data_IF_515087834422
#
_entry.id   IF_515087834422
#
_cell.length_a   1.000
_cell.length_b   1.000
_cell.length_c   1.000
_cell.angle_alpha   90.00
_cell.angle_beta   90.00
_cell.angle_gamma   90.00
#
_symmetry.space_group_name_H-M   'P 1'
#
loop_
_entity.id
_entity.type
_entity.pdbx_description
1 polymer ?
#
# COMPACT_ATOMS: atom_id res chain seq x y z
N UNK A 1 -8.80 -9.48 -20.33
CA UNK A 1 -8.51 -8.85 -19.26
C UNK A 1 -7.10 -8.47 -19.78
N UNK A 2 -6.81 -7.24 -20.70
CA UNK A 2 -5.36 -6.66 -20.76
C UNK A 2 -4.97 -6.14 -19.77
N UNK A 3 -3.95 -5.94 -18.95
CA UNK A 3 -3.18 -5.16 -18.72
C UNK A 3 -3.31 -5.67 -17.00
N UNK A 4 -3.98 -6.47 -16.25
CA UNK A 4 -4.39 -6.68 -15.47
C UNK A 4 -3.31 -6.44 -13.98
N UNK A 5 -1.84 -7.61 -15.16
CA UNK A 5 -0.67 -7.66 -14.08
C UNK A 5 -0.05 -6.13 -13.57
N UNK A 6 -0.16 -5.22 -14.57
CA UNK A 6 -0.26 -3.84 -13.42
C UNK A 6 -0.51 -3.28 -12.55
N UNK A 7 -2.01 -3.46 -12.67
CA UNK A 7 -3.09 -3.65 -11.61
C UNK A 7 -2.87 -4.40 -10.22
N UNK A 8 -1.84 -5.33 -10.34
CA UNK A 8 -1.46 -5.97 -8.96
C UNK A 8 -0.18 -5.50 -8.74
N UNK A 9 0.67 -5.32 -9.72
CA UNK A 9 2.25 -4.52 -9.25
C UNK A 9 1.45 -3.29 -8.38
N UNK A 10 0.70 -2.75 -9.05
CA UNK A 10 0.30 -1.22 -7.94
C UNK A 10 -0.09 -1.77 -7.06
N UNK A 11 -1.29 -2.59 -6.87
CA UNK A 11 -2.14 -3.16 -5.42
C UNK A 11 -1.04 -3.58 -4.32
N UNK A 12 0.04 -4.16 -4.55
CA UNK A 12 1.08 -4.77 -3.80
C UNK A 12 2.03 -3.56 -3.38
N UNK A 13 2.28 -2.57 -4.51
CA UNK A 13 3.19 -1.64 -3.84
C UNK A 13 2.70 -0.47 -2.87
N UNK A 14 1.42 -0.34 -2.96
CA UNK A 14 0.42 0.27 -2.53
C UNK A 14 0.32 -0.09 -0.88
N UNK A 15 0.06 -1.78 -0.73
CA UNK A 15 -0.42 -2.44 0.48
C UNK A 15 1.24 -2.15 1.18
N UNK A 16 2.34 -2.25 0.69
CA UNK A 16 3.58 -1.90 1.57
C UNK A 16 3.84 -0.57 1.54
N UNK A 17 3.32 0.55 0.66
CA UNK A 17 3.23 2.06 0.94
C UNK A 17 2.64 1.88 2.11
N UNK A 18 1.50 1.59 2.20
CA UNK A 18 0.59 2.74 3.40
C UNK A 18 1.21 1.56 4.71
N UNK A 19 1.64 0.61 4.99
CA UNK A 19 2.16 0.12 6.11
C UNK A 19 3.00 0.87 6.44
N UNK A 20 4.65 1.08 5.33
CA UNK A 20 5.37 2.04 5.97
C UNK A 20 5.22 3.12 6.40
N UNK A 21 4.68 4.13 5.04
CA UNK A 21 3.97 5.62 6.06
C UNK A 21 2.87 5.42 7.62
N UNK A 22 2.29 4.20 7.90
CA UNK A 22 1.72 4.24 8.94
C UNK A 22 2.40 4.05 9.91
N UNK A 23 3.16 2.72 9.90
CA UNK A 23 4.55 2.54 11.13
C UNK A 23 5.26 3.53 11.07
N UNK A 24 5.96 4.63 10.32
CA UNK A 24 6.91 6.16 10.47
C UNK A 24 5.96 7.19 11.20
N UNK A 25 4.65 7.18 10.92
CA UNK A 25 3.59 8.19 11.00
C UNK A 25 3.57 7.96 12.71
N UNK A 26 3.44 6.55 13.52
CA UNK A 26 3.18 6.03 14.94
C UNK A 26 4.53 6.83 15.27
N UNK A 27 5.67 6.40 14.86
CA UNK A 27 7.40 6.99 15.54
C UNK A 27 7.71 8.00 15.57
N UNK A 28 6.89 9.35 14.42
CA UNK A 28 7.27 10.73 14.74
C UNK A 28 5.72 11.79 14.53
N UNK A 29 5.84 12.45 15.68
CA UNK A 29 4.75 13.28 15.55
C UNK A 29 4.89 14.63 14.56
N UNK A 30 6.30 14.65 14.70
CA UNK A 30 6.47 15.86 13.71
C UNK A 30 6.30 15.35 12.00
N UNK A 31 5.91 14.15 11.54
CA UNK A 31 5.62 13.14 10.40
C UNK A 31 4.59 13.31 10.38
N UNK A 32 3.26 12.96 11.57
CA UNK A 32 2.37 13.67 11.45
C UNK A 32 1.56 14.75 11.25
N UNK A 33 2.06 15.59 12.32
CA UNK A 33 1.68 17.16 11.62
C UNK A 33 2.24 17.56 10.24
N UNK A 34 3.10 17.13 9.56
CA UNK A 34 3.25 17.32 8.28
C UNK A 34 2.26 16.66 6.98
N UNK A 35 2.25 15.72 7.34
CA UNK A 35 0.79 14.94 6.69
C UNK A 35 -0.42 15.31 6.92
N UNK A 36 -0.77 15.91 8.20
CA UNK A 36 -1.93 16.95 8.76
C UNK A 36 -1.78 18.33 7.94
N UNK A 37 -0.66 18.88 7.53
CA UNK A 37 -0.97 20.11 7.29
C UNK A 37 -1.27 20.16 5.34
N UNK A 38 -1.32 19.22 5.00
CA UNK A 38 -1.64 19.09 3.68
C UNK A 38 -2.71 18.79 3.12
N UNK A 39 -3.64 18.31 4.20
CA UNK A 39 -5.05 17.85 3.57
C UNK A 39 -6.24 18.10 4.81
N UNK A 40 -5.46 18.52 6.17
CA UNK A 40 -6.33 18.55 7.63
C UNK A 40 -6.45 17.47 8.12
N UNK A 41 -6.14 16.61 8.10
CA UNK A 41 -5.80 15.25 8.45
C UNK A 41 -5.03 14.11 8.22
N UNK A 42 -3.81 13.22 8.95
CA UNK A 42 -2.88 12.80 8.23
C UNK A 42 -3.41 11.18 7.59
N UNK A 43 -4.49 10.51 8.29
CA UNK A 43 -5.18 9.62 7.65
C UNK A 43 -5.61 10.08 6.19
N UNK A 44 -6.19 10.75 5.87
CA UNK A 44 -6.92 11.75 4.57
C UNK A 44 -5.49 11.77 3.69
N UNK A 45 -4.72 12.30 3.91
CA UNK A 45 -3.40 12.49 3.07
C UNK A 45 -2.77 11.31 2.86
N UNK A 46 -2.27 10.08 3.82
CA UNK A 46 -1.73 9.07 3.57
C UNK A 46 -2.82 7.78 2.85
N UNK A 47 -4.23 8.40 2.35
CA UNK A 47 -4.88 8.02 1.33
C UNK A 47 -4.85 8.47 0.20
N UNK A 48 -4.49 10.02 -0.17
CA UNK A 48 -4.22 10.15 -1.43
C UNK A 48 -3.01 9.92 -1.61
N UNK A 49 -2.06 9.78 -1.41
CA UNK A 49 -0.45 9.38 -1.40
C UNK A 49 -0.92 7.73 -2.32
N UNK A 50 -1.52 7.12 -1.41
CA UNK A 50 -1.54 5.71 -1.49
C UNK A 50 -2.59 5.29 -3.57
N UNK A 51 -3.59 6.20 -3.27
CA UNK A 51 -3.94 6.65 -4.45
C UNK A 51 -3.12 6.95 -5.86
N UNK A 52 -2.65 8.38 -5.46
CA UNK A 52 -1.80 8.82 -6.16
C UNK A 52 -0.25 7.60 -6.93
N UNK A 53 0.11 7.20 -5.36
CA UNK A 53 0.97 5.98 -5.92
C UNK A 53 0.83 4.72 -6.84
N UNK A 54 -0.92 4.43 -6.46
CA UNK A 54 -1.62 3.58 -7.09
C UNK A 54 -1.62 4.03 -8.97
N UNK A 55 -2.14 5.21 -9.20
CA UNK A 55 -1.96 5.98 -10.37
C UNK A 55 -0.89 5.96 -10.93
N UNK A 56 -0.07 6.03 -10.74
CA UNK A 56 1.38 6.16 -10.91
C UNK A 56 2.05 5.64 -11.92
N UNK A 57 1.71 4.23 -10.47
CA UNK A 57 2.12 2.66 -10.74
C UNK A 57 2.06 1.69 -12.33
N UNK A 58 0.36 2.11 -12.07
CA UNK A 58 -0.42 1.88 -13.51
C UNK A 58 0.36 2.77 -14.79
N UNK A 59 0.25 3.46 -14.95
CA UNK A 59 0.47 4.56 -15.47
C UNK A 59 2.04 4.49 -16.35
N UNK A 60 3.07 4.48 -15.55
CA UNK A 60 3.86 3.89 -15.74
C UNK A 60 4.84 2.56 -16.29
N UNK A 61 3.69 1.25 -15.72
CA UNK A 61 3.98 0.36 -15.80
C UNK A 61 3.88 -0.10 -17.59
N UNK A 62 4.72 -0.99 -18.06
CA UNK A 62 4.60 -1.73 -19.69
C UNK A 62 3.26 -2.49 -19.76
N UNK A 63 2.81 -1.89 -20.72
CA UNK A 63 1.36 -2.62 -20.95
C UNK A 63 2.04 -4.08 -21.63
N UNK A 64 1.48 -5.00 -20.94
CA UNK A 64 1.46 -6.57 -21.27
C UNK A 64 0.88 -6.98 -22.61
N UNK A 65 1.13 -7.12 -23.61
CA UNK A 65 0.51 -7.47 -24.72
C UNK A 65 -1.03 -8.68 -24.67
N UNK A 66 -0.52 -9.21 -24.06
CA UNK A 66 -1.25 -10.47 -23.23
C UNK A 66 -0.95 -10.77 -21.87
N UNK A 67 -1.80 -10.83 -20.66
CA UNK A 67 -1.43 -11.60 -20.06
C UNK A 67 -1.89 -12.98 -20.23
N UNK A 68 -1.45 -13.57 -19.32
CA UNK A 68 -1.22 -15.43 -19.25
C UNK A 68 -2.11 -15.42 -18.26
N UNK A 69 -3.67 -16.38 -18.21
CA UNK A 69 -4.26 -16.84 -17.13
C UNK A 69 -3.53 -17.30 -15.95
N UNK A 70 -3.03 -18.13 -15.95
CA UNK A 70 -1.86 -18.85 -15.41
C UNK A 70 -1.40 -17.17 -14.24
N UNK A 71 -0.64 -16.43 -14.63
CA UNK A 71 -0.38 -15.30 -14.37
C UNK A 71 -0.85 -14.13 -13.65
N UNK A 72 -1.69 -14.07 -14.17
CA UNK A 72 -3.23 -13.70 -13.61
C UNK A 72 -3.15 -14.29 -11.90
N UNK A 73 -3.98 -15.07 -12.32
CA UNK A 73 -3.85 -16.27 -10.96
C UNK A 73 -2.62 -15.98 -9.93
N UNK A 74 -1.51 -15.86 -10.49
CA UNK A 74 -0.58 -16.16 -9.98
C UNK A 74 -0.37 -14.96 -8.76
N UNK A 75 -0.56 -13.86 -9.60
CA UNK A 75 -0.37 -12.73 -8.89
C UNK A 75 -1.77 -11.98 -8.16
N UNK A 76 -2.99 -12.60 -8.32
CA UNK A 76 -3.62 -12.77 -7.56
C UNK A 76 -3.73 -12.93 -6.06
N UNK A 77 -3.07 -14.53 -5.93
CA UNK A 77 -2.58 -15.16 -5.15
C UNK A 77 -1.62 -14.13 -4.26
N UNK A 78 -0.82 -13.56 -5.01
CA UNK A 78 0.28 -12.66 -4.33
C UNK A 78 -0.48 -11.73 -4.06
N UNK A 79 -1.17 -10.62 -4.21
CA UNK A 79 -1.93 -9.65 -3.33
C UNK A 79 -2.45 -10.18 -2.40
N UNK A 80 -3.18 -11.64 -2.36
CA UNK A 80 -3.88 -11.91 -1.17
C UNK A 80 -2.92 -12.51 -0.28
N UNK A 81 -1.83 -12.83 -0.40
CA UNK A 81 -0.80 -13.22 0.51
C UNK A 81 -0.26 -11.72 1.25
N UNK A 82 -0.07 -10.86 0.26
CA UNK A 82 0.35 -9.35 0.75
C UNK A 82 -0.67 -8.94 1.63
N UNK A 83 -1.77 -8.84 1.61
CA UNK A 83 -2.44 -8.50 2.16
C UNK A 83 -2.77 -9.40 3.51
N UNK A 84 -2.55 -10.49 3.89
CA UNK A 84 -2.89 -11.03 4.88
C UNK A 84 -1.41 -10.94 5.84
N UNK A 85 -0.23 -10.77 4.98
CA UNK A 85 0.89 -10.59 6.33
C UNK A 85 1.35 -8.83 6.32
N UNK A 86 0.24 -7.79 5.62
CA UNK A 86 0.17 -6.74 5.93
C UNK A 86 -0.47 -6.63 7.22
N UNK A 87 -1.89 -6.82 6.90
CA UNK A 87 -2.55 -7.19 8.39
C UNK A 87 -2.57 -7.95 9.47
N UNK A 88 -1.80 -8.63 9.62
CA UNK A 88 -0.94 -10.20 10.75
C UNK A 88 0.24 -8.47 10.99
N UNK A 89 1.19 -7.91 10.11
CA UNK A 89 1.93 -6.64 10.52
C UNK A 89 1.95 -5.63 11.68
N UNK A 90 0.61 -5.06 10.73
CA UNK A 90 -0.46 -4.12 11.60
C UNK A 90 -0.81 -4.64 12.70
N UNK A 91 -1.19 -5.23 12.95
CA UNK A 91 -1.53 -6.11 14.25
C UNK A 91 -0.94 -6.22 15.57
N UNK A 92 0.05 -6.91 14.69
CA UNK A 92 1.26 -7.39 15.70
C UNK A 92 1.91 -5.85 15.91
N UNK A 93 2.76 -4.86 14.78
CA UNK A 93 2.93 -3.69 15.45
C UNK A 93 2.57 -2.93 16.06
N UNK A 94 0.92 -2.44 16.72
CA UNK A 94 0.10 -1.64 17.28
C UNK A 94 -0.30 -2.24 18.41
N UNK A 95 -0.48 -3.45 19.01
CA UNK A 95 -0.13 -4.68 19.85
C UNK A 95 1.05 -4.07 20.61
N UNK A 96 2.17 -4.19 19.65
CA UNK A 96 3.79 -3.85 20.84
C UNK A 96 3.27 -2.51 21.00
N UNK A 97 3.08 -1.84 19.71
CA UNK A 97 3.64 -0.10 20.06
C UNK A 97 2.55 0.10 20.98
N UNK A 98 1.43 -0.38 21.31
CA UNK A 98 0.48 0.07 22.71
C UNK A 98 0.68 -0.47 23.89
N UNK A 99 1.92 -1.87 24.17
CA UNK A 99 2.32 -2.27 25.28
C UNK A 99 3.21 -2.10 25.43
N UNK A 100 3.99 -0.87 24.62
CA UNK A 100 5.45 -0.33 25.12
C UNK A 100 5.47 1.32 25.18
N UNK A 101 4.18 1.45 24.78
CA UNK A 101 4.43 3.38 24.79
C UNK A 101 2.63 3.61 26.05
#
# INVERSE_FOLDING_TARGET
MKNTLRHIYAGVAVIWFTVAITVVGEFSSSFKDILKNLTGHHWVTKGILAVALYGLIVSVAPSAKKDKEKQIARGVNILIWNTIIATLFFLIFFMWHFLTE
#
